data_IF_437217243114
#
_entry.id   IF_437217243114
#
_cell.length_a   1.000
_cell.length_b   1.000
_cell.length_c   1.000
_cell.angle_alpha   90.00
_cell.angle_beta   90.00
_cell.angle_gamma   90.00
#
_symmetry.space_group_name_H-M   'P 1'
#
loop_
_entity.id
_entity.type
_entity.pdbx_description
1 polymer ?
#
# COMPACT_ATOMS: atom_id res chain seq x y z
N UNK A 1 41.46 17.76 -16.21
CA UNK A 1 41.07 16.75 -15.52
C UNK A 1 41.49 16.87 -13.57
N UNK A 2 40.32 17.59 -13.45
CA UNK A 2 40.72 18.01 -12.29
C UNK A 2 39.30 16.82 -11.02
N UNK A 3 40.15 16.03 -9.94
CA UNK A 3 39.85 14.90 -9.41
C UNK A 3 38.64 15.65 -8.41
N UNK A 4 37.29 14.78 -9.26
CA UNK A 4 36.14 14.12 -8.19
C UNK A 4 37.16 13.75 -7.17
N UNK A 5 36.98 14.51 -5.93
CA UNK A 5 37.63 13.92 -4.70
C UNK A 5 36.80 12.75 -4.32
N UNK A 6 37.72 11.65 -3.83
CA UNK A 6 37.02 10.00 -3.53
C UNK A 6 35.90 10.49 -2.64
N UNK A 7 36.21 11.05 -1.65
CA UNK A 7 34.76 11.39 -0.62
C UNK A 7 33.78 12.00 -1.01
N UNK A 8 33.19 12.81 -2.62
CA UNK A 8 32.02 13.20 -2.61
C UNK A 8 31.20 11.72 -3.21
N UNK A 9 32.48 10.79 -3.98
CA UNK A 9 32.09 9.46 -4.26
C UNK A 9 31.31 8.56 -3.12
N UNK A 10 32.57 8.19 -2.02
CA UNK A 10 31.90 7.85 -0.71
C UNK A 10 30.43 8.61 -0.06
N UNK A 11 30.31 9.61 0.13
CA UNK A 11 29.46 10.25 0.14
C UNK A 11 28.30 9.88 -0.38
N UNK A 12 27.89 9.90 -1.92
CA UNK A 12 27.28 9.77 -2.61
C UNK A 12 26.38 7.99 -2.40
N UNK A 13 27.63 7.07 -2.13
CA UNK A 13 27.20 6.08 -2.17
C UNK A 13 27.39 5.45 -0.35
N UNK A 14 26.76 6.48 0.28
CA UNK A 14 26.74 6.11 1.21
C UNK A 14 24.99 6.68 1.90
N UNK A 15 24.92 7.82 1.08
CA UNK A 15 23.29 8.24 0.84
C UNK A 15 22.72 7.35 -0.34
N UNK A 16 23.02 6.59 -1.30
CA UNK A 16 22.71 5.43 -1.92
C UNK A 16 22.36 4.25 -1.37
N UNK A 17 23.22 3.69 -0.38
CA UNK A 17 23.02 2.73 0.66
C UNK A 17 22.43 3.47 1.70
N UNK A 18 22.49 4.59 2.16
CA UNK A 18 20.94 4.78 2.95
C UNK A 18 19.97 4.77 2.72
N UNK A 19 19.41 5.08 1.35
CA UNK A 19 18.16 5.13 0.26
C UNK A 19 18.07 3.54 0.23
N UNK A 20 18.73 2.37 0.10
CA UNK A 20 18.14 1.15 0.00
C UNK A 20 18.73 0.40 1.33
N UNK A 21 18.85 1.05 2.53
CA UNK A 21 18.50 0.45 3.88
C UNK A 21 17.84 1.21 4.73
N UNK A 22 17.00 1.93 4.62
CA UNK A 22 15.53 2.93 4.72
C UNK A 22 14.69 1.40 4.61
N UNK A 23 14.95 0.43 4.69
CA UNK A 23 14.40 -1.10 4.96
C UNK A 23 12.72 -0.42 4.33
N UNK A 24 12.19 -1.45 3.48
CA UNK A 24 11.02 -1.72 3.42
C UNK A 24 10.81 -1.89 4.61
N UNK A 25 10.26 -0.91 5.22
CA UNK A 25 9.24 -1.17 6.13
C UNK A 25 7.99 -1.99 5.82
N UNK A 26 8.25 -3.16 6.04
CA UNK A 26 7.14 -4.27 5.31
C UNK A 26 5.51 -3.50 5.50
N UNK A 27 5.03 -3.96 4.65
CA UNK A 27 3.61 -3.11 4.12
C UNK A 27 2.78 -3.38 5.26
N UNK A 28 2.21 -2.03 5.81
CA UNK A 28 1.68 -2.10 7.20
C UNK A 28 0.73 -3.08 6.77
N UNK A 29 0.54 -3.81 8.09
CA UNK A 29 -0.87 -4.96 7.77
C UNK A 29 -2.46 -4.12 7.81
N UNK A 30 -2.49 -2.42 8.22
CA UNK A 30 -3.55 -1.96 7.79
C UNK A 30 -3.88 -2.34 6.25
N UNK A 31 -2.85 -1.53 5.33
CA UNK A 31 -2.45 -2.37 4.17
C UNK A 31 -3.23 -4.01 3.49
N UNK A 32 -2.90 -4.83 4.45
CA UNK A 32 -3.62 -5.76 4.36
C UNK A 32 -4.74 -6.30 4.66
N UNK A 33 -5.28 -5.59 5.13
CA UNK A 33 -7.11 -5.80 5.58
C UNK A 33 -7.64 -6.11 4.63
N UNK A 34 -9.04 -6.65 4.48
CA UNK A 34 -10.01 -6.85 3.91
C UNK A 34 -10.78 -5.23 4.24
N UNK A 35 -11.65 -5.15 3.08
CA UNK A 35 -12.80 -4.26 2.80
C UNK A 35 -13.74 -4.14 4.18
N UNK A 36 -13.99 -3.33 4.84
CA UNK A 36 -15.34 -2.95 5.75
C UNK A 36 -16.14 -2.62 4.48
N UNK A 37 -17.45 -3.13 4.84
CA UNK A 37 -18.57 -3.05 4.22
C UNK A 37 -19.06 -1.59 4.96
N UNK A 38 -20.08 -0.74 4.05
CA UNK A 38 -20.79 0.00 4.74
C UNK A 38 -21.74 -0.73 5.75
N UNK A 39 -22.37 0.03 6.66
CA UNK A 39 -23.33 0.00 8.12
C UNK A 39 -24.74 -0.57 6.74
N UNK A 40 -25.50 -1.28 7.35
CA UNK A 40 -26.72 -2.16 7.08
C UNK A 40 -27.75 -0.38 6.96
N UNK A 41 -28.61 -0.54 5.65
CA UNK A 41 -29.31 0.75 6.07
C UNK A 41 -30.26 0.68 7.13
N UNK A 42 -30.45 1.55 7.81
CA UNK A 42 -31.50 1.08 9.07
C UNK A 42 -33.23 1.76 8.35
N UNK A 43 -33.37 2.57 7.63
CA UNK A 43 -34.54 2.59 6.93
C UNK A 43 -35.26 1.46 5.82
N UNK A 44 -36.34 1.36 5.74
CA UNK A 44 -37.17 0.10 4.85
C UNK A 44 -37.49 1.04 3.60
N UNK A 45 -36.89 2.66 2.57
CA UNK A 45 -37.48 3.32 1.92
C UNK A 45 -35.97 2.58 0.69
N UNK A 46 -37.03 3.10 -0.78
CA UNK A 46 -35.73 3.29 -1.86
C UNK A 46 -34.47 3.98 -1.64
N UNK A 47 -35.08 4.98 -0.90
CA UNK A 47 -33.60 5.90 -0.53
C UNK A 47 -32.38 5.81 0.15
N UNK A 48 -33.16 4.77 1.23
CA UNK A 48 -32.59 4.59 2.45
C UNK A 48 -31.49 3.27 1.95
N UNK A 49 -31.98 2.74 0.37
CA UNK A 49 -31.30 1.58 -0.17
C UNK A 49 -30.25 2.32 -1.18
N UNK A 50 -30.85 3.53 -1.49
CA UNK A 50 -30.14 3.85 -2.84
C UNK A 50 -28.14 4.70 -2.00
N UNK A 51 -28.84 5.41 -0.81
CA UNK A 51 -28.20 5.85 0.03
C UNK A 51 -26.97 4.86 0.39
N UNK A 52 -27.45 3.76 1.15
CA UNK A 52 -26.73 2.25 1.05
C UNK A 52 -25.91 1.82 -0.19
N UNK A 53 -26.06 2.28 -0.84
CA UNK A 53 -24.95 1.28 -2.07
C UNK A 53 -24.26 2.35 -2.38
N UNK A 54 -24.48 3.85 -2.55
CA UNK A 54 -23.64 5.16 -2.39
C UNK A 54 -22.33 4.75 -1.40
N UNK A 55 -22.76 4.14 -0.22
CA UNK A 55 -22.00 4.16 1.17
C UNK A 55 -21.27 3.03 0.75
N UNK A 56 -21.71 1.72 0.44
CA UNK A 56 -20.78 0.87 0.32
C UNK A 56 -19.83 0.77 -0.91
N UNK A 57 -20.42 1.72 -1.89
CA UNK A 57 -19.35 2.17 -3.22
C UNK A 57 -18.18 2.94 -2.45
N UNK A 58 -18.54 3.66 -1.74
CA UNK A 58 -17.54 4.89 -1.24
C UNK A 58 -16.60 3.71 -0.53
N UNK A 59 -16.78 2.73 0.50
CA UNK A 59 -16.31 2.09 1.75
C UNK A 59 -15.35 1.39 0.44
N UNK A 60 -16.18 1.05 -0.06
CA UNK A 60 -14.99 0.22 -1.57
C UNK A 60 -14.20 0.62 -2.15
N UNK A 61 -14.31 1.91 -2.52
CA UNK A 61 -13.78 2.92 -3.57
C UNK A 61 -12.30 3.00 -2.57
N UNK A 62 -12.71 3.83 -1.24
CA UNK A 62 -11.84 3.95 -0.26
C UNK A 62 -10.96 3.10 0.30
N UNK A 63 -10.96 1.92 0.04
CA UNK A 63 -10.00 0.44 0.40
C UNK A 63 -9.56 -0.14 -0.57
N UNK A 64 -9.33 0.19 -2.24
CA UNK A 64 -9.09 -0.27 -3.21
C UNK A 64 -7.77 -0.20 -3.32
N UNK A 65 -6.70 -0.81 -2.76
CA UNK A 65 -5.41 -1.07 -3.15
C UNK A 65 -5.55 -2.07 -3.89
N UNK A 66 -4.99 -2.21 -5.43
CA UNK A 66 -4.88 -2.72 -6.50
C UNK A 66 -3.93 -3.61 -5.58
N UNK A 67 -4.35 -5.12 -5.72
CA UNK A 67 -4.47 -6.47 -5.40
C UNK A 67 -3.82 -7.11 -4.01
N UNK A 68 -4.73 -7.27 -3.37
CA UNK A 68 -4.70 -8.27 -1.55
C UNK A 68 -3.78 -9.17 -1.80
N UNK A 69 -4.50 -9.95 -2.34
CA UNK A 69 -3.58 -11.36 -2.87
C UNK A 69 -2.61 -11.28 -2.79
N UNK A 70 -2.09 -10.02 -3.49
CA UNK A 70 -0.38 -10.28 -4.19
C UNK A 70 0.56 -9.89 -3.05
N UNK A 71 0.08 -8.47 -2.13
CA UNK A 71 0.31 -8.43 -1.02
C UNK A 71 0.89 -9.20 0.01
N UNK A 72 -0.61 -9.97 -0.04
CA UNK A 72 -0.44 -10.85 1.30
C UNK A 72 0.40 -12.44 0.63
N UNK A 73 0.56 -12.54 -0.55
CA UNK A 73 1.14 -13.55 -1.06
C UNK A 73 2.81 -12.84 -1.07
N UNK A 74 3.16 -11.88 -1.57
CA UNK A 74 4.45 -11.31 -1.17
C UNK A 74 5.21 -11.48 0.24
N UNK A 75 3.72 -11.16 1.07
CA UNK A 75 4.09 -11.02 2.79
C UNK A 75 4.48 -12.29 3.53
N UNK A 76 3.51 -13.57 3.06
CA UNK A 76 3.72 -14.86 2.93
C UNK A 76 5.10 -15.14 2.54
N UNK A 77 5.64 -14.67 1.76
CA UNK A 77 7.20 -15.27 0.51
C UNK A 77 6.31 -16.17 -0.51
N UNK A 78 5.29 -16.23 -0.53
CA UNK A 78 4.59 -17.04 -2.04
C UNK A 78 4.96 -16.64 -3.09
N UNK A 79 5.35 -15.14 -3.35
CA UNK A 79 5.06 -14.07 -4.89
C UNK A 79 6.90 -13.72 -4.74
N UNK A 80 8.00 -14.53 -4.89
CA UNK A 80 9.37 -13.63 -4.51
C UNK A 80 9.46 -12.78 -5.98
N UNK A 81 9.78 -11.37 -5.38
CA UNK A 81 10.26 -10.87 -6.23
C UNK A 81 11.56 -11.04 -7.86
N UNK A 82 10.97 -11.15 -8.93
CA UNK A 82 12.16 -11.79 -9.58
C UNK A 82 13.67 -11.03 -9.68
N UNK A 83 14.77 -11.55 -9.40
CA UNK A 83 15.74 -10.85 -9.41
C UNK A 83 15.95 -9.67 -10.59
#
# INVERSE_FOLDING_TARGET
>A
MRGIKAGTAVLIAAILAGCASRGSGGIPDAYLQDCAHAPRPAGKTVADLAQALIDERAAMEACDWRDKAALRAWKAGTITRPK
#
